data_IF_614099560461
#
_entry.id   IF_614099560461
#
_cell.length_a   1.000
_cell.length_b   1.000
_cell.length_c   1.000
_cell.angle_alpha   90.00
_cell.angle_beta   90.00
_cell.angle_gamma   90.00
#
_symmetry.space_group_name_H-M   'P 1'
#
loop_
_entity.id
_entity.type
_entity.pdbx_description
1 polymer ?
#
# COMPACT_ATOMS: atom_id res chain seq x y z
N UNK A 1 -0.99 3.92 -6.70
CA UNK A 1 0.09 3.35 -5.38
C UNK A 1 1.09 1.97 -5.46
N UNK A 2 0.49 1.13 -5.59
CA UNK A 2 1.02 -0.24 -6.41
C UNK A 2 1.37 -0.32 -7.43
N UNK A 3 1.08 0.41 -8.49
CA UNK A 3 1.17 0.33 -10.10
C UNK A 3 2.46 0.97 -10.32
N UNK A 4 2.65 2.25 -9.36
CA UNK A 4 3.71 3.16 -9.30
C UNK A 4 5.13 2.49 -8.97
N UNK A 5 5.10 1.52 -7.91
CA UNK A 5 5.99 0.07 -7.10
C UNK A 5 6.31 -0.40 -8.57
N UNK A 6 5.34 -1.43 -9.48
CA UNK A 6 5.42 -2.46 -10.26
C UNK A 6 6.53 -1.06 -11.69
N UNK A 7 5.94 -0.01 -11.95
CA UNK A 7 6.15 0.45 -12.80
C UNK A 7 7.83 1.04 -12.91
N UNK A 8 8.20 1.29 -11.39
CA UNK A 8 9.71 1.69 -11.00
C UNK A 8 9.99 0.26 -11.24
N UNK A 9 10.11 -0.66 -10.76
CA UNK A 9 10.54 -1.72 -10.70
C UNK A 9 11.09 -1.99 -12.43
N UNK A 10 10.17 -1.77 -13.48
CA UNK A 10 10.09 -2.45 -14.56
C UNK A 10 11.11 -1.81 -15.45
N UNK A 11 10.98 -0.31 -14.79
CA UNK A 11 11.86 0.49 -15.52
C UNK A 11 13.45 0.99 -15.04
N UNK A 12 13.72 0.22 -14.07
CA UNK A 12 14.87 0.21 -13.60
C UNK A 12 15.50 -0.87 -13.73
N UNK A 13 14.66 -1.87 -13.79
CA UNK A 13 15.12 -3.65 -14.18
C UNK A 13 15.47 -4.38 -12.99
N UNK A 14 15.10 -3.72 -11.99
CA UNK A 14 15.60 -4.14 -10.72
C UNK A 14 14.50 -5.32 -10.28
N UNK A 15 15.40 -6.31 -9.60
CA UNK A 15 14.39 -7.59 -8.70
C UNK A 15 13.09 -6.99 -7.70
N UNK A 16 11.67 -7.41 -8.49
CA UNK A 16 11.17 -6.99 -7.12
C UNK A 16 10.31 -7.91 -6.56
N UNK A 17 10.37 -7.88 -5.38
CA UNK A 17 9.58 -8.79 -4.05
C UNK A 17 8.17 -7.54 -3.77
N UNK A 18 6.63 -8.07 -3.99
CA UNK A 18 5.91 -7.72 -3.14
C UNK A 18 5.51 -8.56 -2.20
N UNK A 19 5.75 -8.01 -1.25
CA UNK A 19 5.15 -8.80 0.59
C UNK A 19 3.57 -7.91 0.89
N UNK A 20 2.53 -8.68 0.82
CA UNK A 20 1.06 -8.00 1.46
C UNK A 20 1.49 -8.24 3.17
N UNK A 21 0.96 -6.89 3.88
CA UNK A 21 1.28 -6.74 5.15
C UNK A 21 0.42 -8.00 5.89
N UNK A 22 -1.24 -8.40 5.23
CA UNK A 22 -1.69 -9.50 5.64
C UNK A 22 -1.40 -10.45 5.80
N UNK A 23 -0.55 -11.05 4.73
CA UNK A 23 0.05 -12.53 4.64
C UNK A 23 1.04 -12.61 5.93
N UNK A 24 1.97 -11.88 5.98
CA UNK A 24 2.75 -11.53 7.39
C UNK A 24 2.05 -12.10 8.82
N UNK A 25 1.03 -11.79 9.02
CA UNK A 25 0.41 -11.06 10.32
C UNK A 25 -0.59 -12.25 10.42
N UNK A 26 -1.11 -13.13 9.20
CA UNK A 26 -2.02 -14.41 9.18
C UNK A 26 -1.47 -15.30 9.07
N UNK A 27 -1.17 -16.07 9.86
CA UNK A 27 -0.91 -17.39 10.30
C UNK A 27 -1.55 -18.20 11.55
N UNK A 28 -2.95 -18.87 11.18
CA UNK A 28 -3.20 -20.17 12.27
C UNK A 28 -5.08 -20.71 11.37
N UNK A 29 -5.34 -21.97 11.00
CA UNK A 29 -6.34 -22.14 11.02
C UNK A 29 -7.30 -22.94 11.96
N UNK A 30 -8.47 -22.95 12.16
CA UNK A 30 -9.46 -23.87 12.56
C UNK A 30 -10.69 -23.84 13.76
N UNK A 31 -11.58 -24.48 13.39
CA UNK A 31 -12.69 -24.97 14.44
C UNK A 31 -13.76 -23.58 14.83
N UNK A 32 -14.99 -23.71 14.75
CA UNK A 32 -15.77 -22.13 14.25
C UNK A 32 -16.11 -22.09 15.68
N UNK A 33 -17.06 -22.67 16.69
CA UNK A 33 -18.14 -22.54 17.06
C UNK A 33 -17.38 -22.36 19.18
N UNK A 34 -16.54 -23.62 19.07
CA UNK A 34 -16.35 -23.38 20.85
C UNK A 34 -15.17 -22.13 21.02
N UNK A 35 -15.01 -21.91 19.94
CA UNK A 35 -13.98 -20.55 19.75
C UNK A 35 -14.64 -19.47 19.70
N UNK A 36 -15.86 -19.60 19.32
CA UNK A 36 -16.78 -17.90 19.81
C UNK A 36 -16.37 -17.82 20.91
N UNK A 37 -17.25 -18.49 21.82
CA UNK A 37 -16.87 -17.97 23.51
C UNK A 37 -15.58 -17.42 23.94
N UNK A 38 -14.27 -18.65 23.79
CA UNK A 38 -13.01 -18.73 24.06
C UNK A 38 -12.83 -17.18 22.87
N UNK A 39 -12.63 -17.26 22.22
CA UNK A 39 -12.63 -15.40 20.95
C UNK A 39 -12.92 -14.44 21.48
N UNK A 40 -14.52 -14.32 22.35
CA UNK A 40 -14.43 -13.19 22.77
C UNK A 40 -13.38 -12.89 24.12
N UNK A 41 -13.53 -13.70 24.89
CA UNK A 41 -12.95 -13.86 26.34
C UNK A 41 -10.87 -13.54 26.03
N UNK A 42 -10.81 -14.40 25.01
CA UNK A 42 -9.59 -14.62 23.97
C UNK A 42 -9.14 -12.91 23.38
N UNK A 43 -10.23 -12.44 22.39
CA UNK A 43 -10.26 -11.23 22.51
C UNK A 43 -10.23 -9.86 23.10
N UNK A 44 -10.98 -10.27 24.41
CA UNK A 44 -10.44 -9.02 25.35
C UNK A 44 -9.09 -8.99 26.08
N UNK A 45 -8.30 -10.87 25.84
CA UNK A 45 -6.77 -10.25 26.02
C UNK A 45 -5.74 -10.31 24.86
N UNK A 46 -6.54 -10.96 23.95
CA UNK A 46 -5.65 -10.99 22.56
C UNK A 46 -5.57 -9.33 22.03
N UNK A 47 -6.65 -7.87 22.57
CA UNK A 47 -6.39 -6.72 21.83
C UNK A 47 -5.01 -6.19 23.09
N UNK A 48 -4.85 -6.86 24.18
CA UNK A 48 -3.86 -6.13 25.00
C UNK A 48 -2.32 -6.77 24.19
N UNK A 49 -2.28 -7.62 24.53
CA UNK A 49 -1.05 -8.95 23.57
C UNK A 49 -0.93 -8.60 22.10
N UNK A 50 -1.99 -8.19 21.05
CA UNK A 50 -1.94 -8.23 19.92
C UNK A 50 -0.82 -6.36 19.84
N UNK A 51 -1.45 -5.46 20.39
CA UNK A 51 -0.55 -4.53 20.19
C UNK A 51 0.91 -5.04 21.42
N UNK A 52 0.79 -5.66 21.80
CA UNK A 52 2.85 -6.27 22.38
C UNK A 52 3.02 -6.99 21.67
N UNK A 53 2.79 -7.69 20.50
CA UNK A 53 2.65 -8.05 19.30
C UNK A 53 3.03 -7.73 18.26
N UNK A 54 2.16 -6.66 17.61
CA UNK A 54 2.28 -5.46 16.81
C UNK A 54 3.58 -4.49 16.93
N UNK A 55 3.65 -4.39 18.53
CA UNK A 55 5.06 -3.29 18.81
C UNK A 55 6.66 -4.36 18.62
N UNK A 56 6.47 -5.50 19.08
CA UNK A 56 7.36 -6.82 18.58
C UNK A 56 8.14 -6.77 17.19
N UNK A 57 6.58 -6.79 16.17
CA UNK A 57 6.91 -7.16 15.24
C UNK A 57 7.38 -5.39 14.54
N UNK A 58 6.98 -4.53 14.88
CA UNK A 58 7.63 -3.14 14.35
C UNK A 58 9.23 -2.74 14.79
N UNK A 59 9.38 -3.25 15.92
CA UNK A 59 11.09 -3.15 16.36
C UNK A 59 11.57 -4.09 15.24
N UNK A 60 10.74 -5.59 15.21
CA UNK A 60 11.85 -6.56 14.60
C UNK A 60 12.26 -5.83 12.79
N UNK A 61 10.94 -5.34 12.17
CA UNK A 61 11.39 -4.42 10.82
C UNK A 61 11.94 -3.42 10.89
N UNK A 62 11.78 -2.91 12.12
CA UNK A 62 12.83 -1.61 12.19
C UNK A 62 14.56 -1.92 12.12
N UNK A 63 14.83 -3.34 12.70
CA UNK A 63 15.66 -3.72 12.87
C UNK A 63 16.48 -4.27 11.42
N UNK A 64 15.98 -5.14 10.86
CA UNK A 64 16.22 -5.36 9.47
C UNK A 64 16.26 -4.08 8.85
N UNK A 65 15.92 -3.09 8.47
CA UNK A 65 15.74 -1.66 7.72
C UNK A 65 16.70 -1.60 8.10
N UNK A 66 17.23 -1.02 9.90
CA UNK A 66 18.69 -0.49 9.56
C UNK A 66 19.81 -1.33 9.31
N UNK A 67 19.64 -2.65 8.90
CA UNK A 67 20.67 -3.67 8.89
C UNK A 67 20.45 -3.57 6.99
N UNK A 68 19.47 -3.51 6.57
CA UNK A 68 19.18 -3.32 4.93
C UNK A 68 19.78 -2.21 4.63
N UNK A 69 19.91 -1.06 5.16
CA UNK A 69 20.29 0.56 4.67
C UNK A 69 21.79 0.44 4.35
N UNK A 70 22.83 -0.58 5.03
CA UNK A 70 24.04 -0.54 5.03
C UNK A 70 24.42 -1.25 3.51
N UNK A 71 23.56 -1.92 3.03
CA UNK A 71 23.17 -2.50 1.93
C UNK A 71 22.99 -1.57 0.51
N UNK A 72 24.30 -0.74 -0.09
CA UNK A 72 23.52 0.25 -1.54
C UNK A 72 22.76 -0.62 -2.24
N UNK A 73 22.17 -1.25 -2.84
CA UNK A 73 21.44 -1.73 -3.80
C UNK A 73 19.78 -2.46 -3.32
N UNK A 74 19.36 -2.19 -2.36
CA UNK A 74 18.25 -2.94 -1.55
C UNK A 74 17.58 -1.34 -1.49
N UNK A 75 15.99 -1.15 -1.96
CA UNK A 75 15.19 0.32 -1.99
C UNK A 75 13.94 -0.58 -1.18
N UNK A 76 13.31 -0.33 0.05
CA UNK A 76 12.08 -0.78 0.60
C UNK A 76 11.13 -0.05 0.06
N UNK A 77 9.73 0.19 -0.60
CA UNK A 77 8.84 0.63 -0.66
C UNK A 77 7.58 0.39 0.11
N UNK A 78 7.04 1.13 0.79
CA UNK A 78 5.59 0.54 1.31
C UNK A 78 4.49 1.59 1.06
N UNK A 79 3.34 0.94 0.88
CA UNK A 79 2.05 1.62 0.66
C UNK A 79 0.90 1.30 1.31
N UNK A 80 -0.03 2.71 2.41
CA UNK A 80 -0.47 2.54 3.08
C UNK A 80 -1.99 3.24 2.15
N UNK A 81 -3.15 2.97 2.38
CA UNK A 81 -4.07 4.22 2.43
C UNK A 81 -4.75 4.90 4.15
N UNK A 82 -3.90 4.08 5.30
CA UNK A 82 -4.25 4.66 5.91
C UNK A 82 -2.68 5.22 6.77
N UNK A 83 -2.25 6.56 6.44
CA UNK A 83 -0.99 7.13 7.06
C UNK A 83 -0.83 7.06 8.42
N UNK A 84 -2.27 7.03 8.95
CA UNK A 84 -2.46 7.36 10.26
C UNK A 84 -2.22 6.56 11.50
N UNK A 85 -2.59 4.94 10.76
CA UNK A 85 -2.14 3.90 11.45
C UNK A 85 -1.15 3.26 11.44
N UNK A 86 0.01 3.81 10.66
CA UNK A 86 1.15 3.21 10.87
C UNK A 86 1.90 3.65 11.88
N UNK A 87 2.51 3.13 12.58
CA UNK A 87 3.80 3.69 13.73
C UNK A 87 4.66 4.42 13.58
N UNK A 88 4.63 5.71 14.28
CA UNK A 88 5.68 6.93 14.05
C UNK A 88 7.11 6.60 13.85
N UNK A 89 7.22 5.95 14.64
CA UNK A 89 8.84 4.81 14.16
C UNK A 89 9.23 4.94 12.72
N UNK A 90 7.78 3.74 12.16
CA UNK A 90 8.63 3.85 11.23
C UNK A 90 8.69 4.78 10.43
N UNK A 91 7.55 5.58 10.35
CA UNK A 91 7.67 6.77 9.48
C UNK A 91 8.52 7.89 9.69
N UNK A 92 9.56 7.87 10.54
CA UNK A 92 10.60 8.41 10.76
C UNK A 92 12.01 7.90 10.08
N UNK A 93 11.90 6.74 9.47
CA UNK A 93 12.88 5.98 8.70
C UNK A 93 12.40 5.85 6.98
N UNK A 94 10.88 6.83 6.54
CA UNK A 94 10.57 6.71 5.38
C UNK A 94 10.53 8.06 5.19
N UNK A 95 10.37 7.93 3.31
CA UNK A 95 10.65 9.21 2.55
C UNK A 95 9.00 8.68 2.50
N UNK A 96 8.05 10.47 2.54
CA UNK A 96 6.93 10.08 2.97
C UNK A 96 6.17 10.96 1.32
N UNK A 97 5.41 9.99 0.62
CA UNK A 97 5.29 10.48 -0.90
C UNK A 97 3.63 10.10 -0.45
N UNK A 98 2.74 11.67 -0.60
CA UNK A 98 1.45 11.66 -0.37
C UNK A 98 0.94 11.78 -2.27
N UNK A 99 0.06 10.89 -2.42
CA UNK A 99 -0.54 11.02 -3.72
C UNK A 99 -1.72 11.14 -3.52
N UNK A 100 -2.20 12.36 -3.96
CA UNK A 100 -3.47 13.15 -4.15
C UNK A 100 -4.41 12.72 -5.15
N UNK A 101 -5.81 12.96 -5.16
CA UNK A 101 -6.34 13.51 -6.09
C UNK A 101 -5.70 14.03 -7.33
N UNK A 102 -6.13 13.15 -8.58
CA UNK A 102 -5.18 14.01 -9.88
C UNK A 102 -6.45 15.07 -10.17
N UNK A 103 -5.71 16.38 -10.49
CA UNK A 103 -6.33 17.37 -11.39
C UNK A 103 -6.83 17.20 -12.63
N UNK A 104 -7.98 18.00 -13.17
CA UNK A 104 -8.15 17.99 -14.67
C UNK A 104 -7.19 17.55 -15.95
N UNK A 105 -5.63 18.48 -15.26
CA UNK A 105 -4.15 17.76 -16.36
C UNK A 105 -4.44 16.52 -15.96
N UNK A 106 -3.64 16.46 -14.90
CA UNK A 106 -3.37 14.65 -14.29
C UNK A 106 -4.75 13.74 -14.89
N UNK A 107 -6.10 14.42 -15.06
CA UNK A 107 -7.17 13.37 -15.32
C UNK A 107 -6.73 13.20 -16.97
N UNK A 108 -6.63 13.97 -17.68
CA UNK A 108 -6.53 14.00 -19.00
C UNK A 108 -5.52 13.23 -19.58
N UNK A 109 -4.04 13.31 -18.87
CA UNK A 109 -3.27 12.66 -19.39
C UNK A 109 -2.93 10.62 -18.66
N UNK A 110 -3.76 10.80 -18.05
CA UNK A 110 -4.34 9.11 -17.33
C UNK A 110 -5.43 8.74 -18.61
N UNK A 111 -6.41 9.68 -19.25
CA UNK A 111 -7.29 9.23 -19.86
C UNK A 111 -6.43 9.00 -21.08
N UNK A 112 -5.82 10.14 -21.97
CA UNK A 112 -4.52 9.88 -23.27
C UNK A 112 -3.97 8.38 -22.83
N UNK A 113 -3.10 8.26 -21.97
CA UNK A 113 -2.59 7.40 -21.88
C UNK A 113 -3.47 6.22 -22.10
N UNK A 114 -4.14 5.75 -21.49
CA UNK A 114 -5.39 4.52 -21.50
C UNK A 114 -6.03 4.74 -22.77
N UNK A 115 -5.99 5.73 -23.79
CA UNK A 115 -6.72 5.83 -24.96
C UNK A 115 -5.95 5.83 -26.03
N UNK A 116 -4.82 6.01 -25.68
CA UNK A 116 -3.76 6.32 -26.91
C UNK A 116 -3.94 4.95 -28.15
N UNK A 117 -4.26 3.69 -27.98
CA UNK A 117 -4.14 2.91 -28.96
C UNK A 117 -5.51 1.94 -29.10
N UNK A 118 -6.32 2.94 -28.83
CA UNK A 118 -8.25 2.57 -29.00
C UNK A 118 -8.39 3.58 -30.40
N UNK A 119 -9.46 3.34 -30.89
CA UNK A 119 -9.84 3.87 -31.95
C UNK A 119 -11.22 4.83 -30.88
N UNK A 120 -11.09 6.29 -31.28
CA UNK A 120 -11.81 6.70 -30.35
C UNK A 120 -13.22 7.22 -31.44
N UNK A 121 -14.41 7.51 -31.09
CA UNK A 121 -15.54 8.36 -31.88
C UNK A 121 -15.21 9.58 -31.90
N UNK A 122 -15.35 10.25 -32.86
CA UNK A 122 -15.24 11.65 -33.70
C UNK A 122 -16.15 12.27 -33.00
N UNK A 123 -16.81 12.02 -32.05
CA UNK A 123 -17.68 12.49 -30.81
C UNK A 123 -17.06 12.38 -29.59
N UNK A 124 -15.93 11.99 -29.59
CA UNK A 124 -15.51 11.59 -28.06
C UNK A 124 -14.38 12.71 -27.62
N UNK A 125 -14.33 13.86 -26.59
CA UNK A 125 -13.92 14.78 -26.39
C UNK A 125 -13.64 14.23 -25.10
N UNK A 126 -12.10 13.91 -24.64
CA UNK A 126 -11.51 13.48 -23.78
C UNK A 126 -11.42 14.47 -22.58
N UNK A 127 -10.90 16.34 -23.34
CA UNK A 127 -10.71 17.36 -22.21
C UNK A 127 -12.18 17.63 -21.28
N UNK A 128 -13.59 17.16 -22.18
CA UNK A 128 -14.70 17.47 -21.63
C UNK A 128 -14.56 16.50 -21.05
N UNK A 129 -14.38 14.76 -20.96
CA UNK A 129 -14.39 13.86 -20.05
C UNK A 129 -13.66 14.22 -18.52
N UNK A 130 -12.75 14.65 -18.69
CA UNK A 130 -11.88 15.06 -17.79
C UNK A 130 -11.73 16.29 -17.39
N UNK A 131 -12.66 17.07 -17.43
CA UNK A 131 -13.24 17.91 -16.49
C UNK A 131 -14.97 17.68 -15.69
N UNK A 132 -15.35 16.52 -16.40
CA UNK A 132 -16.58 16.37 -15.89
C UNK A 132 -16.34 15.27 -14.60
N UNK A 133 -15.38 14.62 -14.84
CA UNK A 133 -15.13 13.45 -13.93
C UNK A 133 -14.10 13.62 -12.45
N UNK A 134 -15.00 14.47 -12.02
CA UNK A 134 -14.00 15.28 -10.67
C UNK A 134 -14.48 14.19 -9.50
N UNK A 135 -13.59 14.06 -9.24
CA UNK A 135 -12.79 13.26 -8.13
C UNK A 135 -13.22 11.76 -8.07
N UNK A 136 -12.85 10.89 -9.72
CA UNK A 136 -12.62 9.76 -10.00
C UNK A 136 -10.97 9.71 -9.69
N UNK A 137 -10.98 8.87 -9.29
CA UNK A 137 -9.66 7.79 -8.96
C UNK A 137 -9.32 6.44 -9.42
#
# INVERSE_FOLDING_TARGET
KTLIARAMANETGAFFFLIHGSEIMSKLPGESELNLRKAFEKAKKREKSHDEIEHRFVLQLLTLMEDIQQCSHVIVMAATNRPNSINPALRRFALEINIGIPDVVARLEILCIHTKNMKLGDDVDLVQIANETYGCW
#
